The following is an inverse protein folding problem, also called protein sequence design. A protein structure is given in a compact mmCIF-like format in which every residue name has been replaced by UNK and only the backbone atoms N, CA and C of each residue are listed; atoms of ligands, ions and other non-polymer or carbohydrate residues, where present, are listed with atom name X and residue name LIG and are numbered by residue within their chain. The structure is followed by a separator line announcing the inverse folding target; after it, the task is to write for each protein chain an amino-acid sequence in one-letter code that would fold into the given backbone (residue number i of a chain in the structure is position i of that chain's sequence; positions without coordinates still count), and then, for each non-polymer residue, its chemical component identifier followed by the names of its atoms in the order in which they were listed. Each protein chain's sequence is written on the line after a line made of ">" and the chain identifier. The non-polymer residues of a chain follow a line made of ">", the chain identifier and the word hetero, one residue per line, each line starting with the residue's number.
data_IF_463494588101
#
_entry.id   IF_463494588101
#
_cell.length_a   1.000
_cell.length_b   1.000
_cell.length_c   1.000
_cell.angle_alpha   90.00
_cell.angle_beta   90.00
_cell.angle_gamma   90.00
#
_symmetry.space_group_name_H-M   'P 1'
#
loop_
_entity.id
_entity.type
_entity.pdbx_description
1 polymer ?
#
# COMPACT_ATOMS: atom_id res chain seq x y z
N UNK A 1 2.40 15.45 79.85
CA UNK A 1 0.77 15.63 78.92
C UNK A 1 0.90 16.34 77.89
N UNK A 2 1.04 16.05 76.51
CA UNK A 2 1.55 17.38 75.60
C UNK A 2 0.04 18.24 75.06
N UNK A 3 0.69 19.24 74.99
CA UNK A 3 -0.63 20.72 74.62
C UNK A 3 -0.75 20.81 73.74
N UNK A 4 -1.88 20.85 73.29
CA UNK A 4 -2.44 21.42 71.74
C UNK A 4 -1.43 21.84 70.83
N UNK A 5 -0.63 23.04 71.31
CA UNK A 5 -0.20 24.08 70.76
C UNK A 5 1.17 23.07 70.34
N UNK A 6 2.13 22.40 71.59
CA UNK A 6 3.18 21.45 71.20
C UNK A 6 3.12 20.22 69.94
N UNK A 7 1.45 19.83 69.92
CA UNK A 7 1.16 19.63 68.81
C UNK A 7 1.43 19.86 67.64
N UNK A 8 0.69 21.35 67.47
CA UNK A 8 0.98 22.07 66.40
C UNK A 8 2.55 22.10 66.19
N UNK A 9 3.22 22.73 66.77
CA UNK A 9 4.43 23.13 66.41
C UNK A 9 5.41 21.94 66.30
N UNK A 10 5.34 20.76 66.64
CA UNK A 10 5.90 19.42 66.44
C UNK A 10 5.60 18.82 64.72
N UNK A 11 4.35 19.12 64.29
CA UNK A 11 4.01 19.10 62.58
C UNK A 11 4.89 20.01 61.91
N UNK A 12 5.34 21.27 62.24
CA UNK A 12 5.91 21.89 61.75
C UNK A 12 7.46 22.01 61.72
N UNK A 13 7.95 21.02 62.46
CA UNK A 13 9.34 21.39 63.03
C UNK A 13 10.13 20.38 61.95
N UNK A 14 9.28 19.75 61.20
CA UNK A 14 10.23 19.27 59.72
C UNK A 14 10.29 20.08 58.75
N UNK A 15 9.25 20.89 58.42
CA UNK A 15 9.52 22.26 57.51
C UNK A 15 10.38 23.22 57.81
N UNK A 16 10.79 23.27 59.33
CA UNK A 16 11.09 24.29 59.80
C UNK A 16 12.68 23.80 59.89
N UNK A 17 13.40 22.89 59.97
CA UNK A 17 14.91 22.29 59.81
C UNK A 17 15.01 22.23 58.21
N UNK A 18 14.29 22.11 57.05
CA UNK A 18 14.05 22.00 55.81
C UNK A 18 14.24 23.92 55.39
N UNK A 19 13.59 24.25 56.05
CA UNK A 19 13.52 26.04 55.64
C UNK A 19 12.13 25.80 54.52
N UNK A 20 11.34 25.45 54.77
CA UNK A 20 10.10 25.11 53.96
C UNK A 20 8.76 25.75 54.51
N UNK A 21 8.93 26.25 55.88
CA UNK A 21 7.83 27.61 56.22
C UNK A 21 7.58 28.58 55.76
N UNK A 22 6.45 29.56 55.80
CA UNK A 22 6.52 30.63 55.39
C UNK A 22 6.93 31.20 56.84
N UNK A 23 7.61 33.28 56.79
CA UNK A 23 7.70 33.69 57.99
C UNK A 23 6.76 33.79 58.90
N UNK A 24 5.12 33.33 58.70
CA UNK A 24 4.98 33.49 59.96
C UNK A 24 4.54 32.24 61.05
N UNK A 25 4.74 31.26 60.09
CA UNK A 25 5.03 29.80 60.69
C UNK A 25 6.70 29.80 61.42
N UNK A 26 7.26 30.12 60.86
CA UNK A 26 8.62 30.07 61.13
C UNK A 26 8.80 30.89 62.49
N UNK A 27 8.03 32.17 62.64
CA UNK A 27 8.29 32.71 63.69
C UNK A 27 7.35 32.07 65.12
N UNK A 28 6.05 31.53 64.77
CA UNK A 28 5.08 30.39 65.66
C UNK A 28 6.08 29.61 66.20
N UNK A 29 7.12 28.51 65.46
CA UNK A 29 7.27 27.76 65.93
C UNK A 29 9.08 28.67 66.69
N UNK A 30 9.48 29.39 66.40
CA UNK A 30 10.34 30.23 67.39
C UNK A 30 10.24 30.46 68.45
N UNK A 31 9.05 31.28 68.74
CA UNK A 31 8.10 31.91 70.06
C UNK A 31 7.83 30.68 70.73
N UNK A 32 7.74 29.48 70.10
CA UNK A 32 7.20 28.43 71.25
C UNK A 32 8.74 27.61 71.70
N UNK A 33 9.79 27.69 70.27
CA UNK A 33 11.09 26.96 71.64
C UNK A 33 11.33 27.48 72.36
N UNK A 34 11.15 29.33 72.63
CA UNK A 34 11.80 29.83 73.71
C UNK A 34 11.55 29.27 74.70
N UNK A 35 10.07 28.71 74.89
CA UNK A 35 9.26 28.40 76.08
C UNK A 35 9.10 26.71 76.28
N UNK A 36 9.70 26.14 75.52
CA UNK A 36 8.70 24.69 75.56
C UNK A 36 10.07 23.90 75.17
N UNK A 37 10.64 23.48 76.18
CA UNK A 37 11.85 22.24 76.09
C UNK A 37 11.10 21.15 75.98
N UNK A 38 10.24 20.88 75.58
CA UNK A 38 10.01 19.83 75.16
C UNK A 38 9.87 19.06 73.56
N UNK A 39 9.61 20.92 72.97
CA UNK A 39 9.47 20.84 71.68
C UNK A 39 11.06 21.13 71.48
N UNK A 40 12.13 21.83 72.32
CA UNK A 40 13.46 21.63 72.12
C UNK A 40 14.19 20.42 71.37
N UNK A 41 13.68 19.54 72.82
CA UNK A 41 14.27 18.38 72.77
C UNK A 41 14.05 17.41 71.52
N UNK A 42 12.45 17.70 70.99
CA UNK A 42 12.15 17.11 69.67
C UNK A 42 12.77 17.74 68.61
N UNK A 43 13.02 18.89 68.25
CA UNK A 43 13.78 19.04 67.36
C UNK A 43 15.41 18.96 67.52
N UNK A 44 15.81 18.84 68.44
CA UNK A 44 16.96 18.29 68.48
C UNK A 44 16.86 16.60 68.00
N UNK A 45 16.11 15.91 68.43
CA UNK A 45 16.20 14.35 68.05
C UNK A 45 15.77 14.30 66.26
N UNK A 46 15.46 15.87 65.95
CA UNK A 46 15.46 15.65 64.35
C UNK A 46 16.45 15.73 64.16
N UNK A 47 17.13 16.97 64.54
CA UNK A 47 18.38 17.27 64.16
C UNK A 47 19.45 16.35 63.80
N UNK A 48 19.42 15.07 65.27
CA UNK A 48 19.90 14.40 65.18
C UNK A 48 19.71 12.97 63.95
N UNK A 49 18.29 12.60 63.82
CA UNK A 49 18.40 11.55 63.28
C UNK A 49 19.08 12.24 61.50
N UNK A 50 18.74 13.73 60.79
CA UNK A 50 19.02 14.24 59.47
C UNK A 50 20.73 13.90 59.67
N UNK A 51 21.98 14.46 60.72
CA UNK A 51 22.78 14.39 60.76
C UNK A 51 23.39 12.76 60.51
N UNK A 52 22.50 11.74 61.28
CA UNK A 52 22.92 10.25 60.80
C UNK A 52 22.29 9.79 59.45
N UNK A 53 21.27 10.66 58.85
CA UNK A 53 21.02 10.09 57.57
C UNK A 53 22.10 10.46 56.09
N UNK A 54 22.52 11.63 56.59
CA UNK A 54 23.48 12.72 55.77
C UNK A 54 25.12 11.90 56.06
N UNK A 55 25.65 10.98 56.92
CA UNK A 55 26.54 10.61 57.23
C UNK A 55 26.42 8.87 56.44
N UNK A 56 25.37 8.48 56.41
CA UNK A 56 25.23 7.31 54.81
C UNK A 56 25.40 7.79 53.75
N UNK A 57 26.99 6.84 53.38
CA UNK A 57 27.34 6.99 52.11
C UNK A 57 25.82 5.98 51.36
N UNK A 58 25.22 7.24 50.29
CA UNK A 58 24.57 6.60 49.31
C UNK A 58 25.22 6.84 48.09
N UNK A 59 25.39 5.48 47.38
CA UNK A 59 25.78 4.96 46.15
C UNK A 59 25.43 6.38 45.10
N UNK A 60 26.70 6.97 44.84
CA UNK A 60 25.88 8.03 43.51
C UNK A 60 25.43 7.76 42.12
N UNK A 61 24.50 8.49 41.43
CA UNK A 61 24.48 8.03 40.54
C UNK A 61 25.27 8.45 39.68
N UNK A 62 25.00 7.16 38.09
CA UNK A 62 26.18 6.97 37.31
C UNK A 62 26.28 8.39 36.07
N UNK A 63 27.41 8.64 36.10
CA UNK A 63 27.94 10.29 35.31
C UNK A 63 26.61 10.10 34.33
N UNK A 64 25.93 9.35 33.56
CA UNK A 64 25.43 9.17 32.35
C UNK A 64 23.98 9.37 33.28
N UNK A 65 23.66 9.22 34.44
CA UNK A 65 22.07 9.25 34.77
C UNK A 65 20.89 10.21 34.35
N UNK A 66 21.24 11.08 34.26
CA UNK A 66 20.99 12.63 33.82
C UNK A 66 20.47 12.40 31.98
N UNK A 67 21.37 12.07 31.58
CA UNK A 67 21.23 11.54 30.20
C UNK A 67 20.14 10.68 29.97
N UNK A 68 20.10 9.56 30.55
CA UNK A 68 19.31 8.37 30.94
C UNK A 68 17.79 8.93 30.86
N UNK A 69 17.70 9.58 32.38
CA UNK A 69 16.70 10.43 32.72
C UNK A 69 15.94 11.59 31.63
N UNK A 70 16.62 12.06 31.27
CA UNK A 70 16.06 13.27 30.15
C UNK A 70 15.61 12.28 28.71
N UNK A 71 16.23 11.15 28.49
CA UNK A 71 15.78 10.71 27.70
C UNK A 71 14.18 9.88 28.02
N UNK A 72 14.16 9.63 28.78
CA UNK A 72 13.01 8.57 29.24
C UNK A 72 11.92 9.58 29.25
N UNK A 73 12.25 11.13 29.85
CA UNK A 73 11.44 11.84 30.43
C UNK A 73 10.90 12.32 28.84
N UNK A 74 11.72 12.63 27.72
CA UNK A 74 11.55 12.92 26.27
C UNK A 74 10.55 11.91 25.85
N UNK A 75 10.84 10.73 25.68
CA UNK A 75 10.35 9.88 24.94
C UNK A 75 8.85 9.72 25.69
N UNK A 76 8.71 9.37 26.90
CA UNK A 76 7.31 9.73 27.53
C UNK A 76 6.30 10.77 27.63
N UNK A 77 7.41 11.97 27.48
CA UNK A 77 6.25 13.30 26.86
C UNK A 77 6.05 13.34 25.32
N UNK A 78 6.64 12.62 24.43
CA UNK A 78 6.45 12.38 22.72
C UNK A 78 5.39 11.49 22.75
N UNK A 79 5.27 10.37 23.46
CA UNK A 79 4.25 9.21 23.34
C UNK A 79 3.18 10.11 24.13
N UNK A 80 3.18 10.76 24.66
CA UNK A 80 1.65 11.45 24.98
C UNK A 80 1.25 13.01 24.44
N UNK A 81 2.50 13.48 23.40
CA UNK A 81 1.85 14.42 22.38
C UNK A 81 0.97 14.16 21.84
N UNK A 82 -0.14 14.62 21.50
CA UNK A 82 -0.77 14.53 19.91
C UNK A 82 -0.34 14.59 19.02
N UNK A 83 -0.99 13.87 18.13
CA UNK A 83 -0.29 14.30 16.74
C UNK A 83 -1.10 15.40 15.80
N UNK A 84 0.26 15.48 15.75
CA UNK A 84 -0.50 16.77 14.63
C UNK A 84 -1.39 17.13 13.51
N UNK A 85 -2.63 16.88 13.59
CA UNK A 85 -3.85 17.13 13.29
C UNK A 85 -4.05 18.36 11.95
N UNK A 86 -3.45 18.10 11.31
CA UNK A 86 -3.48 19.17 10.13
C UNK A 86 -4.70 18.70 8.93
N UNK A 87 -5.80 19.30 9.71
CA UNK A 87 -7.13 18.97 8.45
C UNK A 87 -7.05 19.51 7.35
N UNK A 88 -6.76 20.72 6.95
CA UNK A 88 -6.18 21.05 5.61
C UNK A 88 -5.53 20.06 4.53
N UNK A 89 -4.56 19.20 4.90
CA UNK A 89 -3.81 18.38 3.88
C UNK A 89 -4.56 17.44 3.49
N UNK A 90 -6.02 16.64 4.87
CA UNK A 90 -7.06 15.98 4.52
C UNK A 90 -7.64 16.27 3.75
N UNK A 91 -7.81 16.93 3.52
CA UNK A 91 -9.01 17.62 2.66
C UNK A 91 -8.48 17.70 1.11
N UNK A 92 -7.53 17.95 0.83
CA UNK A 92 -6.72 18.20 -0.52
C UNK A 92 -6.22 16.64 -1.39
N UNK A 93 -6.43 15.70 -0.28
CA UNK A 93 -6.36 14.14 -0.81
C UNK A 93 -7.20 13.76 -1.88
N UNK A 94 -8.55 13.95 -1.16
CA UNK A 94 -9.56 13.94 -2.72
C UNK A 94 -9.48 14.49 -3.47
N UNK A 95 -9.12 15.39 -3.04
CA UNK A 95 -8.71 16.63 -4.84
C UNK A 95 -7.52 16.08 -5.93
N UNK A 96 -6.34 16.26 -5.10
CA UNK A 96 -5.27 15.68 -5.40
C UNK A 96 -5.41 13.99 -6.43
N UNK A 97 -6.53 13.06 -5.60
CA UNK A 97 -7.09 12.04 -5.95
C UNK A 97 -7.86 11.82 -7.17
N UNK A 98 -8.76 12.81 -7.44
CA UNK A 98 -9.72 12.74 -8.65
C UNK A 98 -8.81 13.86 -9.67
N UNK A 99 -7.84 14.36 -9.74
CA UNK A 99 -6.63 15.06 -10.31
C UNK A 99 -6.22 14.01 -11.36
N UNK A 100 -5.76 13.38 -10.12
CA UNK A 100 -4.87 12.43 -11.04
C UNK A 100 -5.62 11.10 -11.82
N UNK A 101 -7.35 10.78 -11.27
CA UNK A 101 -7.90 9.89 -11.83
C UNK A 101 -7.90 10.85 -13.57
N UNK A 102 -8.37 11.84 -13.74
CA UNK A 102 -8.58 12.66 -14.68
C UNK A 102 -7.68 12.97 -15.31
N UNK A 103 -6.31 12.72 -15.09
CA UNK A 103 -5.15 12.71 -15.64
C UNK A 103 -5.07 11.25 -16.69
N UNK A 104 -4.74 10.23 -15.79
CA UNK A 104 -5.22 8.51 -15.98
C UNK A 104 -5.84 9.11 -17.25
N UNK A 105 -7.27 9.22 -16.99
CA UNK A 105 -8.31 9.19 -18.22
C UNK A 105 -7.28 9.72 -19.32
N UNK A 106 -7.17 10.96 -19.47
CA UNK A 106 -6.89 12.18 -20.62
C UNK A 106 -5.17 10.94 -21.08
N UNK A 107 -4.69 10.93 -20.48
CA UNK A 107 -3.26 10.04 -21.01
C UNK A 107 -3.65 8.78 -21.44
N UNK A 108 -4.83 7.89 -20.74
CA UNK A 108 -5.20 6.50 -21.50
C UNK A 108 -5.92 6.98 -22.57
N UNK A 109 -6.67 8.25 -23.04
CA UNK A 109 -7.62 8.39 -24.29
C UNK A 109 -6.32 8.83 -25.03
N UNK A 110 -5.78 9.86 -24.75
CA UNK A 110 -4.52 10.29 -25.75
C UNK A 110 -3.62 9.26 -26.27
N UNK A 111 -3.15 8.74 -25.56
CA UNK A 111 -2.35 7.33 -26.01
C UNK A 111 -3.14 6.76 -27.17
N UNK A 112 -4.44 6.36 -26.85
CA UNK A 112 -5.41 5.75 -27.48
C UNK A 112 -5.71 5.81 -28.68
N UNK A 113 -6.07 7.23 -28.69
CA UNK A 113 -6.32 8.11 -30.05
C UNK A 113 -4.76 8.30 -31.17
N UNK A 114 -3.74 8.78 -30.27
CA UNK A 114 -2.43 9.14 -30.25
C UNK A 114 -1.80 8.05 -30.85
N UNK A 115 -1.86 6.84 -30.92
CA UNK A 115 -1.10 5.58 -31.17
C UNK A 115 -1.77 4.81 -32.43
N UNK A 116 -1.00 5.00 -33.88
CA UNK A 116 -1.88 4.92 -34.61
C UNK A 116 -0.90 2.94 -34.89
N UNK A 117 -0.25 2.36 -33.83
CA UNK A 117 -0.14 1.23 -33.79
C UNK A 117 -1.32 0.32 -33.64
N UNK A 118 -2.39 0.33 -33.52
CA UNK A 118 -4.05 -0.25 -33.10
C UNK A 118 -4.32 0.00 -34.00
N UNK A 119 -4.32 0.61 -35.28
CA UNK A 119 -4.90 0.72 -36.58
C UNK A 119 -3.96 -0.66 -37.48
N UNK A 120 -4.66 -1.40 -37.02
CA UNK A 120 -4.22 -2.66 -38.20
C UNK A 120 -3.22 -2.80 -38.96
N UNK A 121 -1.76 -3.52 -38.36
CA UNK A 121 -1.15 -3.68 -39.03
C UNK A 121 -1.36 -4.87 -39.90
N UNK A 122 -1.69 -5.10 -41.27
CA UNK A 122 -2.57 -4.96 -41.77
C UNK A 122 -2.40 -6.79 -42.26
N UNK A 123 -3.85 -6.96 -42.19
CA UNK A 123 -3.93 -8.19 -43.14
C UNK A 123 -4.07 -7.71 -44.41
N UNK A 124 -3.56 -7.67 -44.74
CA UNK A 124 -3.08 -7.98 -46.41
C UNK A 124 -4.29 -9.26 -47.06
N UNK A 125 -5.28 -8.54 -47.58
CA UNK A 125 -6.14 -9.76 -48.37
C UNK A 125 -5.38 -10.35 -49.03
N UNK A 126 -5.14 -11.77 -48.28
CA UNK A 126 -4.84 -12.71 -49.31
C UNK A 126 -6.49 -13.08 -49.89
N UNK A 127 -6.28 -12.92 -50.64
CA UNK A 127 -7.30 -13.21 -52.21
C UNK A 127 -7.34 -14.81 -52.25
N UNK A 128 -8.24 -15.17 -51.36
CA UNK A 128 -8.89 -16.79 -51.24
C UNK A 128 -9.78 -16.69 -52.11
N UNK A 129 -9.68 -17.83 -53.10
CA UNK A 129 -11.37 -17.78 -54.01
C UNK A 129 -11.69 -19.14 -53.56
N UNK A 130 -13.05 -19.14 -52.98
CA UNK A 130 -13.95 -20.17 -52.82
C UNK A 130 -13.88 -21.30 -53.97
N UNK A 131 -13.57 -22.39 -54.10
CA UNK A 131 -14.25 -23.15 -55.63
C UNK A 131 -15.05 -24.15 -54.40
N UNK A 132 -16.36 -24.50 -54.86
CA UNK A 132 -17.08 -25.90 -54.51
C UNK A 132 -16.88 -26.92 -55.39
N UNK A 133 -16.06 -27.88 -54.70
CA UNK A 133 -16.20 -29.43 -55.33
C UNK A 133 -17.23 -29.86 -55.18
N UNK A 134 -18.18 -30.99 -55.97
CA UNK A 134 -18.95 -32.02 -55.16
C UNK A 134 -17.89 -33.28 -55.74
N UNK A 135 -17.89 -34.49 -54.65
CA UNK A 135 -16.75 -35.66 -54.94
C UNK A 135 -17.64 -36.38 -54.66
N UNK A 136 -17.45 -37.75 -55.37
CA UNK A 136 -17.60 -38.84 -55.43
C UNK A 136 -17.90 -39.87 -54.47
N UNK A 137 -18.26 -40.94 -53.93
CA UNK A 137 -18.39 -41.95 -53.10
C UNK A 137 -16.18 -42.72 -52.67
N UNK A 138 -15.72 -42.19 -53.84
CA UNK A 138 -14.11 -42.63 -53.70
C UNK A 138 -13.01 -41.04 -53.85
N UNK A 139 -13.80 -40.19 -53.75
CA UNK A 139 -13.23 -38.84 -53.50
C UNK A 139 -12.31 -38.28 -54.63
N UNK A 140 -13.09 -39.00 -55.68
CA UNK A 140 -13.02 -38.03 -56.83
C UNK A 140 -14.14 -36.29 -57.07
N UNK A 141 -13.27 -35.94 -57.64
CA UNK A 141 -13.81 -34.52 -58.28
C UNK A 141 -14.60 -34.77 -59.40
N UNK A 142 -16.06 -34.64 -58.85
CA UNK A 142 -17.29 -35.12 -60.23
C UNK A 142 -17.31 -33.89 -60.72
N UNK A 143 -17.48 -32.62 -60.19
CA UNK A 143 -17.42 -30.84 -60.54
C UNK A 143 -17.39 -30.26 -59.58
N UNK A 144 -16.25 -29.06 -60.43
CA UNK A 144 -15.90 -27.84 -59.49
C UNK A 144 -16.14 -26.56 -60.29
N UNK A 145 -16.21 -25.46 -58.99
CA UNK A 145 -16.87 -24.43 -59.67
C UNK A 145 -16.48 -23.04 -58.84
N UNK A 146 -15.80 -21.91 -59.48
CA UNK A 146 -15.30 -20.93 -58.78
C UNK A 146 -16.37 -20.34 -58.33
N UNK A 147 -16.59 -20.04 -57.24
CA UNK A 147 -17.81 -18.93 -56.55
C UNK A 147 -17.64 -17.43 -57.03
N UNK A 148 -16.17 -17.18 -57.37
CA UNK A 148 -15.87 -16.25 -57.77
C UNK A 148 -14.92 -15.97 -59.21
N UNK A 149 -14.81 -15.27 -60.63
CA UNK A 149 -13.97 -15.30 -61.25
C UNK A 149 -12.55 -14.75 -60.71
N UNK A 150 -11.34 -15.31 -60.99
CA UNK A 150 -10.12 -14.57 -60.78
C UNK A 150 -10.06 -13.18 -61.49
N UNK A 151 -10.81 -13.02 -62.60
CA UNK A 151 -10.62 -11.84 -63.33
C UNK A 151 -9.99 -12.11 -64.46
N UNK A 152 -9.00 -13.69 -64.74
CA UNK A 152 -8.31 -14.23 -65.97
C UNK A 152 -9.04 -15.72 -65.86
N UNK A 153 -9.47 -15.60 -67.26
CA UNK A 153 -10.08 -16.66 -68.10
C UNK A 153 -9.02 -18.11 -68.05
N UNK A 154 -7.68 -17.63 -68.11
CA UNK A 154 -6.61 -18.69 -67.86
C UNK A 154 -6.41 -19.15 -66.41
N UNK A 155 -6.47 -18.34 -65.50
CA UNK A 155 -6.50 -18.46 -64.30
C UNK A 155 -7.35 -19.08 -63.59
N UNK A 156 -8.46 -18.44 -64.07
CA UNK A 156 -9.91 -19.78 -63.41
C UNK A 156 -10.14 -20.91 -64.13
N UNK A 157 -9.16 -21.59 -65.56
CA UNK A 157 -9.54 -23.05 -65.94
C UNK A 157 -7.89 -23.70 -65.61
N UNK A 158 -7.14 -23.35 -65.17
CA UNK A 158 -6.15 -23.49 -64.59
C UNK A 158 -6.66 -23.97 -63.17
N UNK A 159 -6.81 -23.34 -62.43
CA UNK A 159 -7.05 -23.38 -60.93
C UNK A 159 -8.15 -24.92 -61.69
N UNK A 160 -8.92 -24.79 -61.89
CA UNK A 160 -10.22 -25.52 -61.98
C UNK A 160 -9.76 -27.14 -62.44
N UNK A 161 -8.95 -26.90 -63.78
CA UNK A 161 -7.72 -27.99 -64.17
C UNK A 161 -7.17 -28.86 -63.09
N UNK A 162 -6.01 -27.78 -62.18
CA UNK A 162 -5.38 -28.23 -61.11
C UNK A 162 -6.57 -29.13 -60.06
N UNK A 163 -7.37 -28.48 -59.76
CA UNK A 163 -8.63 -28.98 -58.72
C UNK A 163 -8.85 -30.29 -58.89
N UNK A 164 -9.85 -30.81 -60.37
CA UNK A 164 -10.28 -31.75 -61.10
C UNK A 164 -9.07 -33.03 -60.90
N UNK A 165 -7.55 -32.55 -61.11
CA UNK A 165 -6.56 -33.54 -61.09
C UNK A 165 -6.15 -33.89 -59.69
N UNK A 166 -6.51 -33.33 -58.79
CA UNK A 166 -6.48 -33.88 -57.55
C UNK A 166 -7.31 -34.61 -56.93
N UNK A 167 -6.79 -35.95 -55.95
CA UNK A 167 -7.91 -36.81 -55.54
C UNK A 167 -7.66 -36.27 -54.30
N UNK A 168 -8.68 -36.36 -53.56
CA UNK A 168 -9.11 -35.55 -52.00
C UNK A 168 -9.24 -36.84 -50.91
N UNK A 169 -8.29 -36.76 -49.96
CA UNK A 169 -8.12 -37.84 -48.90
C UNK A 169 -9.92 -38.08 -48.34
N UNK A 170 -10.30 -39.33 -47.89
CA UNK A 170 -11.54 -39.74 -47.99
C UNK A 170 -11.91 -39.07 -46.39
N UNK A 171 -12.86 -38.48 -45.81
CA UNK A 171 -12.67 -38.75 -44.35
C UNK A 171 -14.16 -39.54 -44.60
N UNK A 172 -13.94 -40.88 -43.78
CA UNK A 172 -14.81 -41.43 -43.23
C UNK A 172 -15.47 -41.37 -41.93
N UNK A 173 -16.10 -40.77 -42.17
CA UNK A 173 -17.48 -40.97 -41.12
C UNK A 173 -18.13 -42.25 -41.41
N UNK A 174 -18.29 -43.38 -41.07
CA UNK A 174 -19.33 -44.02 -40.95
C UNK A 174 -19.20 -44.72 -42.13
N UNK A 175 -18.26 -45.36 -42.40
CA UNK A 175 -18.42 -46.85 -43.57
C UNK A 175 -18.66 -46.97 -44.86
N UNK A 176 -19.30 -45.57 -45.42
CA UNK A 176 -20.19 -45.86 -47.00
C UNK A 176 -20.16 -44.23 -47.40
N UNK A 177 -19.32 -44.44 -48.22
CA UNK A 177 -19.26 -43.00 -49.22
C UNK A 177 -19.95 -42.18 -50.06
N UNK A 178 -20.73 -41.20 -49.45
CA UNK A 178 -21.43 -40.09 -50.03
C UNK A 178 -21.35 -39.45 -50.92
N UNK A 179 -21.91 -39.01 -51.93
CA UNK A 179 -21.30 -37.67 -52.49
C UNK A 179 -21.26 -36.13 -51.49
N UNK A 180 -20.37 -35.42 -51.39
CA UNK A 180 -20.44 -34.63 -50.70
C UNK A 180 -19.61 -33.66 -51.37
N UNK A 181 -20.72 -32.22 -50.90
CA UNK A 181 -20.02 -30.23 -51.39
C UNK A 181 -19.37 -30.05 -50.72
N UNK A 182 -18.15 -29.60 -51.23
CA UNK A 182 -16.85 -28.94 -49.95
C UNK A 182 -16.48 -27.61 -50.75
N UNK A 183 -16.69 -26.88 -49.97
CA UNK A 183 -16.12 -25.38 -49.77
C UNK A 183 -14.40 -25.04 -50.04
N UNK A 184 -13.72 -24.87 -50.72
CA UNK A 184 -12.15 -24.98 -50.42
C UNK A 184 -11.75 -23.73 -50.65
N UNK A 185 -10.75 -23.14 -49.87
CA UNK A 185 -10.34 -21.43 -49.99
C UNK A 185 -9.03 -22.26 -50.61
N UNK A 186 -8.95 -21.94 -52.04
CA UNK A 186 -7.57 -21.40 -52.42
C UNK A 186 -6.81 -19.92 -52.45
N UNK A 187 -5.36 -20.05 -51.81
CA UNK A 187 -4.55 -19.12 -51.91
C UNK A 187 -4.30 -19.07 -53.72
N UNK A 188 -4.47 -17.68 -54.09
CA UNK A 188 -4.02 -17.14 -55.11
C UNK A 188 -2.43 -17.45 -55.50
N UNK A 189 -1.88 -17.97 -56.71
CA UNK A 189 -0.31 -18.18 -56.92
C UNK A 189 0.02 -16.78 -56.90
N UNK A 190 0.93 -16.35 -56.27
CA UNK A 190 1.47 -15.17 -57.11
C UNK A 190 2.07 -14.88 -58.13
N UNK A 191 1.40 -14.28 -59.08
CA UNK A 191 2.05 -14.01 -60.38
C UNK A 191 2.58 -14.93 -61.30
N UNK A 192 1.75 -15.94 -61.71
CA UNK A 192 2.53 -15.71 -63.57
C UNK A 192 2.29 -14.60 -64.22
N UNK A 193 3.24 -13.55 -64.45
CA UNK A 193 3.17 -12.73 -65.31
C UNK A 193 3.50 -13.40 -66.83
#
# INVERSE_FOLDING_TARGET
>A
MVDERCRKIRELLSGFLDGELNEAEQKLVEDHLIECPLCQKHLARLQDLDQIIKEIEVERPSHDFHLRLARRLKQEYDLRRPRPYLPFLNRLIPLAAAAAVIIIILLSTHLFFYHPAFKAKGLKPERRIGVTVELDSLGRVVSADLEHSTGSDSLDSLLLEKIRARKFPHLLEGGKGFPAQRRLYLPLPKDTQ
#
